data_IF_960351506734
#
_entry.id   IF_960351506734
#
_cell.length_a   1.000
_cell.length_b   1.000
_cell.length_c   1.000
_cell.angle_alpha   90.00
_cell.angle_beta   90.00
_cell.angle_gamma   90.00
#
_symmetry.space_group_name_H-M   'P 1'
#
loop_
_entity.id
_entity.type
_entity.pdbx_description
1 polymer ?
#
# COMPACT_ATOMS: atom_id res chain seq x y z
N UNK A 1 12.12 -30.47 -11.45
CA UNK A 1 13.10 -28.86 -11.68
C UNK A 1 13.52 -28.77 -10.55
N UNK A 2 14.88 -28.97 -10.57
CA UNK A 2 15.59 -27.85 -9.76
C UNK A 2 15.95 -27.11 -9.89
N UNK A 3 15.94 -25.80 -8.89
CA UNK A 3 16.03 -24.50 -9.34
C UNK A 3 15.07 -23.68 -9.36
N UNK A 4 14.08 -23.69 -9.81
CA UNK A 4 12.77 -22.82 -9.64
C UNK A 4 12.35 -22.38 -8.45
N UNK A 5 12.01 -20.93 -7.64
CA UNK A 5 11.93 -20.58 -6.42
C UNK A 5 10.66 -21.29 -6.19
N UNK A 6 10.49 -21.00 -5.07
CA UNK A 6 9.01 -21.69 -4.12
C UNK A 6 8.34 -20.57 -4.07
N UNK A 7 8.72 -19.04 -3.79
CA UNK A 7 8.58 -18.27 -3.23
C UNK A 7 8.57 -17.09 -4.20
N UNK A 8 8.79 -15.92 -4.50
CA UNK A 8 8.64 -15.05 -5.13
C UNK A 8 8.31 -13.74 -4.37
N UNK A 9 8.60 -12.79 -3.31
CA UNK A 9 8.61 -11.69 -2.65
C UNK A 9 8.61 -10.92 -3.53
N UNK A 10 7.56 -9.74 -4.11
CA UNK A 10 7.73 -8.38 -4.85
C UNK A 10 7.11 -7.11 -3.77
N UNK A 11 8.65 -6.69 -3.59
CA UNK A 11 8.30 -5.65 -2.55
C UNK A 11 8.28 -4.10 -3.30
N UNK A 12 7.35 -2.84 -3.04
CA UNK A 12 7.12 -1.97 -4.00
C UNK A 12 6.93 -0.63 -2.76
N UNK A 13 7.96 0.19 -3.00
CA UNK A 13 7.61 0.91 -2.05
C UNK A 13 7.71 2.36 -2.28
N UNK A 14 6.20 2.88 -2.07
CA UNK A 14 5.91 4.22 -2.64
C UNK A 14 6.55 5.50 -2.54
N UNK A 15 6.76 6.21 -3.41
CA UNK A 15 7.84 7.41 -3.38
C UNK A 15 9.11 7.28 -3.07
N UNK A 16 9.95 6.35 -3.12
CA UNK A 16 10.82 6.31 -3.09
C UNK A 16 11.71 5.88 -4.35
N UNK A 17 12.42 7.44 -3.90
CA UNK A 17 13.41 7.47 -5.30
C UNK A 17 14.53 6.84 -5.00
N UNK A 18 15.21 6.61 -6.22
CA UNK A 18 16.51 5.72 -6.24
C UNK A 18 17.51 6.40 -5.38
N UNK A 19 17.87 7.30 -5.46
CA UNK A 19 18.73 7.96 -5.02
C UNK A 19 18.75 7.98 -3.82
N UNK A 20 17.87 7.87 -2.73
CA UNK A 20 17.89 8.07 -1.11
C UNK A 20 18.45 6.70 -0.83
N UNK A 21 18.48 5.65 -1.38
CA UNK A 21 18.92 4.43 -1.22
C UNK A 21 20.58 4.44 -1.15
N UNK A 22 21.33 5.73 -2.07
CA UNK A 22 22.52 5.42 -1.65
C UNK A 22 22.87 6.50 -0.69
N UNK A 23 21.80 7.70 -0.47
CA UNK A 23 22.11 8.84 0.22
C UNK A 23 21.87 8.64 1.52
N UNK A 24 21.15 7.44 2.77
CA UNK A 24 20.91 7.14 3.43
C UNK A 24 21.31 5.98 4.03
N UNK A 25 22.22 5.44 2.90
CA UNK A 25 23.11 3.60 3.35
C UNK A 25 23.95 3.74 4.36
N UNK A 26 24.52 4.28 4.68
CA UNK A 26 24.85 4.59 6.09
C UNK A 26 23.73 4.62 7.34
N UNK A 27 22.84 5.24 7.64
CA UNK A 27 21.52 4.62 8.14
C UNK A 27 20.75 3.36 8.11
N UNK A 28 21.01 2.30 6.67
CA UNK A 28 20.42 1.52 6.91
C UNK A 28 21.24 -0.06 8.34
N UNK A 29 20.34 -0.98 8.39
CA UNK A 29 20.88 -2.22 9.07
C UNK A 29 21.44 -2.88 7.98
N UNK A 30 21.91 -3.98 8.34
CA UNK A 30 22.58 -4.79 7.20
C UNK A 30 21.73 -5.78 6.74
N UNK A 31 20.53 -5.69 7.23
CA UNK A 31 19.91 -6.76 6.60
C UNK A 31 18.31 -6.52 5.95
N UNK A 32 18.42 -5.45 5.11
CA UNK A 32 17.21 -4.79 4.52
C UNK A 32 18.11 -4.25 3.10
N UNK A 33 17.71 -2.76 2.85
CA UNK A 33 18.73 -2.34 1.69
C UNK A 33 20.25 -2.79 1.25
N UNK A 34 20.67 -3.06 2.48
CA UNK A 34 22.34 -3.19 2.36
C UNK A 34 22.61 -4.37 1.95
N UNK A 35 21.62 -5.31 2.33
CA UNK A 35 21.54 -7.03 2.35
C UNK A 35 21.07 -7.21 0.22
N UNK A 36 20.05 -6.25 0.49
CA UNK A 36 19.88 -6.26 -1.06
C UNK A 36 20.69 -5.56 -2.36
N UNK A 37 21.12 -4.37 -1.58
CA UNK A 37 22.17 -3.62 -2.42
C UNK A 37 23.64 -4.80 -2.72
N UNK A 38 23.96 -5.48 -1.51
CA UNK A 38 25.50 -6.07 -1.15
C UNK A 38 25.34 -7.34 -2.07
N UNK A 39 24.03 -8.14 -2.44
CA UNK A 39 24.02 -9.72 -2.21
C UNK A 39 22.74 -9.51 -3.68
N UNK A 40 22.37 -8.82 -3.98
CA UNK A 40 21.42 -8.33 -5.14
C UNK A 40 21.87 -8.26 -6.63
N UNK A 41 21.51 -8.05 -7.67
CA UNK A 41 21.19 -7.57 -8.86
C UNK A 41 20.76 -5.94 -8.55
N UNK A 42 21.48 -5.22 -8.59
CA UNK A 42 21.18 -3.90 -8.47
C UNK A 42 20.63 -3.31 -9.87
N UNK A 43 19.75 -2.84 -10.26
CA UNK A 43 19.70 -1.74 -11.93
C UNK A 43 19.42 -0.27 -11.49
N UNK A 44 20.45 0.43 -11.44
CA UNK A 44 20.70 1.66 -11.07
C UNK A 44 20.23 3.10 -12.24
N UNK A 45 19.75 2.12 -13.50
CA UNK A 45 19.43 3.46 -14.85
C UNK A 45 17.84 2.37 -15.27
N UNK A 46 17.12 2.50 -14.16
CA UNK A 46 15.62 2.01 -14.08
C UNK A 46 14.52 3.21 -13.88
N UNK A 47 13.35 3.21 -14.93
CA UNK A 47 12.67 4.57 -15.18
C UNK A 47 11.22 3.62 -15.36
N UNK A 48 10.16 4.71 -14.92
CA UNK A 48 8.96 4.10 -15.63
C UNK A 48 8.70 4.77 -16.74
N UNK A 49 8.52 3.98 -18.03
CA UNK A 49 8.44 4.50 -19.25
C UNK A 49 7.01 5.35 -19.63
N UNK A 50 6.63 6.09 -18.61
CA UNK A 50 5.30 6.25 -18.66
C UNK A 50 5.01 8.11 -18.36
N UNK A 51 4.57 9.30 -18.75
CA UNK A 51 4.32 10.24 -17.75
C UNK A 51 3.81 10.90 -16.61
N UNK A 52 2.65 9.88 -16.34
CA UNK A 52 1.86 9.89 -15.10
C UNK A 52 2.42 8.84 -14.32
N UNK A 53 3.52 9.59 -13.22
CA UNK A 53 4.29 8.88 -12.08
C UNK A 53 2.93 8.75 -10.60
N UNK A 54 2.17 8.12 -10.71
CA UNK A 54 0.89 7.96 -10.06
C UNK A 54 1.08 6.72 -9.27
N UNK A 55 0.78 6.43 -8.04
CA UNK A 55 0.52 5.14 -7.26
C UNK A 55 0.21 4.36 -8.16
N UNK A 56 -1.51 3.95 -8.88
CA UNK A 56 -2.07 2.79 -9.46
C UNK A 56 -1.18 2.73 -10.81
N UNK A 57 -0.99 3.62 -11.50
CA UNK A 57 -0.47 3.41 -12.79
C UNK A 57 0.84 2.87 -12.73
N UNK A 58 2.45 3.41 -11.70
CA UNK A 58 3.26 2.57 -11.60
C UNK A 58 3.21 1.19 -10.92
N UNK A 59 2.09 0.59 -10.10
CA UNK A 59 2.00 -0.33 -9.72
C UNK A 59 1.81 -1.37 -10.62
N UNK A 60 0.27 -0.97 -11.66
CA UNK A 60 0.11 -1.83 -12.81
C UNK A 60 0.89 -1.82 -13.58
N UNK A 61 1.99 -0.95 -13.99
CA UNK A 61 3.26 -1.53 -14.87
C UNK A 61 4.13 -2.24 -14.33
N UNK A 62 4.31 -2.18 -12.81
CA UNK A 62 5.17 -3.37 -12.35
C UNK A 62 4.43 -4.75 -12.25
N UNK A 63 3.17 -4.83 -12.22
CA UNK A 63 2.20 -6.14 -12.03
C UNK A 63 2.25 -6.91 -13.46
N UNK A 64 2.30 -5.57 -14.75
CA UNK A 64 2.16 -6.09 -15.88
C UNK A 64 3.20 -6.46 -16.80
N UNK A 65 4.14 -5.59 -16.33
CA UNK A 65 5.32 -5.09 -17.69
C UNK A 65 4.69 -4.75 -19.25
N UNK A 66 4.02 -4.26 -18.40
CA UNK A 66 2.94 -3.23 -19.61
C UNK A 66 3.13 -1.68 -19.63
N UNK A 67 2.93 -0.55 -20.64
CA UNK A 67 2.49 0.53 -20.34
C UNK A 67 1.12 1.14 -20.13
N UNK A 68 0.35 2.23 -19.66
CA UNK A 68 -0.71 2.87 -18.97
C UNK A 68 -1.69 2.34 -20.39
N UNK A 69 -1.03 2.72 -21.54
CA UNK A 69 -1.96 3.09 -22.67
C UNK A 69 -2.69 1.21 -23.04
N UNK A 70 -1.95 0.04 -22.62
CA UNK A 70 -2.41 -1.45 -23.04
C UNK A 70 -2.98 -1.58 -21.54
N UNK A 71 -2.26 -1.36 -20.28
CA UNK A 71 -2.98 -1.93 -19.10
C UNK A 71 -3.60 -1.30 -18.51
N UNK A 72 -4.28 0.14 -18.98
CA UNK A 72 -5.65 0.89 -18.79
C UNK A 72 -5.51 1.81 -17.39
N UNK A 73 -4.66 1.66 -16.82
CA UNK A 73 -4.49 2.33 -15.20
C UNK A 73 -3.53 3.84 -16.12
N UNK A 74 -4.67 4.78 -16.16
CA UNK A 74 -3.97 6.21 -16.42
C UNK A 74 -4.07 7.26 -15.30
N UNK A 75 -4.72 6.71 -14.44
CA UNK A 75 -4.20 7.92 -13.00
C UNK A 75 -5.02 7.12 -11.79
N UNK A 76 -4.93 8.00 -10.69
CA UNK A 76 -5.25 7.52 -9.21
C UNK A 76 -7.21 7.64 -9.47
N UNK A 77 -7.19 8.59 -10.30
CA UNK A 77 -9.09 9.40 -10.49
C UNK A 77 -8.81 10.15 -11.98
N UNK A 78 -9.94 9.13 -12.79
CA UNK A 78 -9.79 9.87 -13.74
C UNK A 78 -11.47 10.41 -14.16
N UNK A 79 -11.26 10.75 -15.58
CA UNK A 79 -13.14 11.53 -15.83
C UNK A 79 -13.26 10.02 -16.38
N UNK A 80 -14.64 9.59 -16.82
CA UNK A 80 -15.06 8.37 -16.95
C UNK A 80 -16.37 9.74 -17.98
N UNK A 81 -15.62 9.76 -19.64
CA UNK A 81 -16.70 10.22 -20.57
C UNK A 81 -18.52 9.57 -20.68
N UNK A 82 -18.47 8.57 -20.47
CA UNK A 82 -20.20 8.38 -20.62
C UNK A 82 -20.82 8.51 -19.22
N UNK A 83 -20.01 8.72 -17.99
CA UNK A 83 -20.77 8.95 -16.71
C UNK A 83 -20.66 10.61 -16.72
N UNK A 84 -19.90 11.65 -17.21
CA UNK A 84 -19.98 12.73 -17.25
C UNK A 84 -18.99 12.61 -15.85
N UNK A 85 -18.51 12.09 -15.15
CA UNK A 85 -17.91 12.18 -13.73
C UNK A 85 -16.36 11.73 -13.38
N UNK A 86 -15.35 12.28 -12.30
CA UNK A 86 -14.59 12.04 -12.08
C UNK A 86 -14.63 10.46 -10.96
N UNK A 87 -13.47 9.12 -11.07
CA UNK A 87 -13.91 8.05 -10.99
C UNK A 87 -12.71 7.60 -10.13
N UNK A 88 -12.56 6.49 -9.20
CA UNK A 88 -11.61 6.08 -8.60
C UNK A 88 -10.82 4.50 -9.29
N UNK A 89 -9.55 4.89 -9.80
CA UNK A 89 -8.56 3.87 -10.24
C UNK A 89 -9.44 2.05 -10.38
N UNK A 90 -9.97 1.71 -8.90
CA UNK A 90 -10.15 0.53 -8.61
C UNK A 90 -11.54 0.24 -8.41
N UNK A 91 -12.68 1.34 -8.34
CA UNK A 91 -13.63 1.54 -8.08
C UNK A 91 -15.21 0.33 -8.63
N UNK A 92 -15.07 -0.53 -7.59
CA UNK A 92 -16.68 -1.36 -8.49
C UNK A 92 -17.18 -1.82 -7.33
N UNK A 93 -18.66 -1.21 -7.79
CA UNK A 93 -19.56 -1.29 -6.74
C UNK A 93 -20.61 -2.94 -7.17
N UNK A 94 -19.83 -3.85 -7.73
CA UNK A 94 -20.50 -5.11 -8.07
C UNK A 94 -19.18 -5.93 -6.62
N UNK A 95 -18.14 -5.19 -5.96
CA UNK A 95 -16.98 -6.13 -5.50
C UNK A 95 -16.99 -4.96 -3.99
N UNK A 96 -18.31 -5.01 -3.38
CA UNK A 96 -18.32 -4.43 -2.07
C UNK A 96 -17.14 -4.60 -1.30
N UNK A 97 -16.64 -3.91 -0.44
CA UNK A 97 -16.16 -4.21 1.10
C UNK A 97 -16.76 -5.28 1.77
N UNK A 98 -15.57 -6.23 2.39
CA UNK A 98 -16.24 -7.56 3.01
C UNK A 98 -15.83 -6.79 4.47
N UNK A 99 -17.07 -6.33 5.43
CA UNK A 99 -16.80 -6.13 7.47
C UNK A 99 -15.75 -7.14 7.56
N UNK A 100 -15.21 -6.59 8.06
CA UNK A 100 -13.74 -7.29 9.15
C UNK A 100 -14.61 -6.90 10.81
N UNK A 101 -15.33 -6.41 11.18
CA UNK A 101 -16.24 -6.05 12.35
C UNK A 101 -17.76 -5.96 12.31
N UNK A 102 -18.66 -6.35 13.17
CA UNK A 102 -20.28 -6.38 13.05
C UNK A 102 -20.31 -4.50 13.39
N UNK A 103 -19.35 -4.17 14.27
CA UNK A 103 -19.57 -2.61 14.36
C UNK A 103 -18.26 -1.91 14.06
N UNK A 104 -17.96 -1.29 12.86
CA UNK A 104 -17.07 -0.30 12.37
C UNK A 104 -17.72 1.03 12.57
N UNK A 105 -16.23 1.83 13.69
CA UNK A 105 -15.97 3.05 13.67
C UNK A 105 -15.89 3.58 12.18
N UNK A 106 -16.20 5.14 11.93
CA UNK A 106 -16.10 5.41 10.90
C UNK A 106 -15.03 6.37 11.37
N UNK A 107 -13.40 5.47 10.49
CA UNK A 107 -12.42 6.73 10.32
C UNK A 107 -12.25 7.75 9.57
N UNK A 108 -11.55 8.55 9.82
CA UNK A 108 -10.99 9.62 8.56
C UNK A 108 -10.12 9.36 7.50
N UNK A 109 -10.44 8.78 6.87
CA UNK A 109 -9.41 8.65 5.01
C UNK A 109 -9.29 9.65 4.85
N UNK A 110 -8.08 10.80 4.72
CA UNK A 110 -7.30 11.41 3.98
C UNK A 110 -6.92 11.91 2.08
N UNK A 111 -6.39 10.49 2.05
CA UNK A 111 -6.64 9.89 0.51
C UNK A 111 -7.27 11.18 -0.73
N UNK A 112 -6.82 11.91 -1.08
CA UNK A 112 -7.80 12.86 -2.02
C UNK A 112 -8.49 11.76 -3.01
N UNK A 113 -7.53 10.88 -3.06
CA UNK A 113 -8.45 9.60 -4.22
C UNK A 113 -9.13 9.16 -4.10
N UNK A 114 -9.20 8.11 -2.98
CA UNK A 114 -9.89 7.73 -2.33
C UNK A 114 -11.62 7.98 -2.07
N UNK A 115 -11.19 9.59 -1.53
CA UNK A 115 -12.42 10.60 -1.64
C UNK A 115 -13.34 10.59 -2.35
N UNK A 116 -12.82 10.37 -3.91
CA UNK A 116 -13.76 10.76 -5.20
C UNK A 116 -14.02 9.06 -5.70
N UNK A 117 -14.13 8.08 -4.74
CA UNK A 117 -14.97 7.01 -4.92
C UNK A 117 -16.22 6.83 -4.59
N UNK A 118 -17.15 6.77 -5.80
CA UNK A 118 -18.23 6.55 -5.54
C UNK A 118 -19.45 5.74 -4.78
N UNK A 119 -18.68 4.45 -4.62
CA UNK A 119 -18.87 3.39 -4.53
C UNK A 119 -17.62 3.02 -2.71
N UNK A 120 -17.57 2.04 -2.13
CA UNK A 120 -16.93 1.59 -1.02
C UNK A 120 -15.50 0.22 -2.04
N UNK A 121 -17.00 -0.47 -2.89
CA UNK A 121 -16.46 -1.57 -3.74
C UNK A 121 -14.70 -1.55 -4.53
N UNK A 122 -14.01 -2.34 -4.50
CA UNK A 122 -12.66 -2.48 -4.87
C UNK A 122 -12.31 -3.67 -6.15
N UNK A 123 -12.01 -3.62 -7.48
CA UNK A 123 -11.60 -4.56 -8.06
C UNK A 123 -10.30 -4.36 -8.56
N UNK A 124 -9.44 -5.47 -9.46
CA UNK A 124 -8.81 -5.26 -10.51
C UNK A 124 -9.68 -5.18 -11.74
N UNK A 125 -10.85 -5.07 -12.18
CA UNK A 125 -11.78 -4.71 -13.00
C UNK A 125 -11.11 -3.99 -14.26
N UNK A 126 -11.27 -2.86 -14.04
CA UNK A 126 -10.56 -1.98 -15.17
C UNK A 126 -9.30 -2.45 -15.47
N UNK A 127 -8.22 -3.11 -14.98
CA UNK A 127 -6.89 -3.55 -15.61
C UNK A 127 -7.02 -3.93 -16.33
N UNK A 128 -6.51 -4.20 -17.66
CA UNK A 128 -6.55 -4.65 -19.52
C UNK A 128 -6.21 -5.87 -19.32
N UNK A 129 -4.92 -5.92 -18.88
CA UNK A 129 -3.34 -6.65 -19.43
C UNK A 129 -3.49 -7.77 -17.84
N UNK A 130 -3.19 -8.92 -18.37
CA UNK A 130 -2.43 -9.89 -17.43
C UNK A 130 -1.44 -8.94 -16.39
N UNK A 131 -1.58 -9.53 -15.24
CA UNK A 131 -0.23 -9.51 -14.23
C UNK A 131 0.26 -10.92 -14.54
N UNK A 132 1.61 -10.56 -13.66
CA UNK A 132 2.37 -11.54 -13.48
C UNK A 132 1.48 -12.52 -12.64
N UNK A 133 0.75 -12.23 -11.61
CA UNK A 133 0.00 -12.65 -10.64
C UNK A 133 -0.84 -13.82 -11.72
N UNK A 134 -1.40 -13.03 -12.42
CA UNK A 134 -2.54 -13.93 -13.49
C UNK A 134 -1.70 -15.09 -14.28
N UNK A 135 -0.21 -14.71 -14.66
CA UNK A 135 0.46 -15.72 -15.76
C UNK A 135 1.15 -16.52 -15.19
N UNK A 136 1.07 -16.47 -13.56
CA UNK A 136 1.92 -17.50 -13.07
C UNK A 136 0.83 -18.22 -12.22
N UNK A 137 -0.57 -17.64 -12.43
CA UNK A 137 -1.72 -18.56 -11.83
C UNK A 137 -2.04 -19.60 -13.31
N UNK A 138 -2.13 -19.33 -14.45
CA UNK A 138 -1.97 -19.99 -15.78
C UNK A 138 -1.01 -21.06 -15.89
N UNK A 139 0.07 -20.72 -15.53
CA UNK A 139 1.66 -21.44 -16.03
C UNK A 139 1.33 -22.33 -14.68
N UNK A 140 0.74 -22.52 -13.81
CA UNK A 140 0.52 -23.50 -12.54
C UNK A 140 -0.67 -24.17 -12.32
N UNK A 141 -1.56 -24.13 -13.62
CA UNK A 141 -2.82 -24.63 -13.83
C UNK A 141 -3.18 -24.38 -12.04
N UNK A 142 -3.14 -23.13 -11.81
CA UNK A 142 -3.96 -22.68 -10.58
C UNK A 142 -3.65 -22.96 -9.20
N UNK A 143 -2.55 -23.43 -9.24
CA UNK A 143 -2.04 -24.37 -7.98
C UNK A 143 -0.87 -23.21 -7.56
N UNK A 144 -0.58 -22.00 -8.05
CA UNK A 144 0.37 -21.16 -7.38
C UNK A 144 -1.31 -19.92 -6.15
N UNK A 145 -0.37 -19.79 -5.02
CA UNK A 145 -0.46 -19.34 -4.08
C UNK A 145 -0.50 -17.78 -4.05
N UNK A 146 -1.48 -16.85 -4.51
CA UNK A 146 -1.07 -15.21 -4.57
C UNK A 146 -1.50 -14.51 -3.52
N UNK A 147 -1.03 -13.24 -3.32
CA UNK A 147 -1.39 -12.32 -2.36
C UNK A 147 -0.83 -11.25 -2.58
N UNK A 148 -1.25 -10.21 -2.62
CA UNK A 148 -1.09 -8.35 -3.12
C UNK A 148 -1.52 -7.60 -1.57
N UNK A 149 -0.54 -7.51 -0.48
CA UNK A 149 -1.02 -6.90 0.68
C UNK A 149 -0.15 -5.44 0.83
N UNK A 150 -1.19 -4.48 1.14
CA UNK A 150 -0.75 -3.15 1.29
C UNK A 150 -1.30 -2.08 2.00
N UNK A 151 -0.43 -0.94 2.70
CA UNK A 151 -1.00 -0.15 3.15
C UNK A 151 -2.81 0.73 2.01
N UNK A 152 -2.29 0.57 1.32
CA UNK A 152 -3.29 0.80 0.11
C UNK A 152 -4.24 0.01 -0.56
N UNK A 153 -5.56 0.27 -1.09
CA UNK A 153 -5.83 -0.69 -1.36
C UNK A 153 -5.45 -0.69 -3.07
N UNK A 154 -5.45 0.48 -3.88
CA UNK A 154 -4.97 0.29 -5.21
C UNK A 154 -3.71 -0.36 -6.00
N UNK A 155 -2.53 -0.10 -4.76
CA UNK A 155 -1.65 -0.97 -4.67
C UNK A 155 -2.07 -2.89 -4.04
N UNK A 156 -2.58 -2.74 -3.77
CA UNK A 156 -2.90 -4.29 -2.92
C UNK A 156 -3.42 -4.83 -4.63
N UNK A 157 -4.58 -4.48 -4.70
CA UNK A 157 -5.76 -4.75 -6.12
C UNK A 157 -4.39 -4.54 -7.13
N UNK A 158 -3.89 -4.04 -7.26
CA UNK A 158 -3.23 -3.98 -8.85
C UNK A 158 -2.14 -5.17 -8.78
N UNK A 159 -0.78 -5.89 -7.83
CA UNK A 159 -0.33 -6.30 -7.36
C UNK A 159 -0.85 -7.62 -7.58
N UNK A 160 -1.83 -7.96 -6.67
CA UNK A 160 -3.01 -9.20 -6.74
C UNK A 160 -3.45 -9.43 -7.89
N UNK A 161 -3.82 -8.72 -9.17
CA UNK A 161 -4.03 -9.19 -10.23
C UNK A 161 -6.02 -9.58 -9.91
N UNK A 162 -6.29 -10.18 -11.22
CA UNK A 162 -7.50 -10.86 -11.18
C UNK A 162 -7.37 -12.21 -10.58
N UNK A 163 -6.47 -13.00 -10.03
CA UNK A 163 -6.64 -14.47 -10.06
C UNK A 163 -6.43 -13.82 -8.34
N UNK A 164 -4.98 -13.41 -7.75
CA UNK A 164 -4.56 -13.28 -6.62
C UNK A 164 -5.61 -13.29 -5.54
N UNK A 165 -5.47 -12.66 -4.27
CA UNK A 165 -6.21 -12.15 -2.85
C UNK A 165 -5.66 -11.05 -2.72
N UNK A 166 -6.20 -9.73 -2.68
CA UNK A 166 -6.02 -8.60 -2.43
C UNK A 166 -6.33 -8.47 -0.49
N UNK A 167 -5.63 -7.70 -0.14
CA UNK A 167 -5.67 -7.46 1.61
C UNK A 167 -4.73 -5.82 1.49
N UNK A 168 -6.25 -4.91 2.58
CA UNK A 168 -5.14 -3.78 2.31
C UNK A 168 -6.12 -3.26 4.05
N UNK A 169 -5.18 -2.35 4.24
CA UNK A 169 -5.35 -2.00 5.88
C UNK A 169 -6.50 -0.83 5.41
N UNK A 170 -7.02 -0.85 6.78
CA UNK A 170 -8.13 -0.28 6.81
C UNK A 170 -8.00 1.47 7.81
N UNK A 171 -8.18 2.37 7.38
CA UNK A 171 -7.90 3.70 7.97
C UNK A 171 -9.68 3.99 8.88
N UNK A 172 -10.34 2.91 8.97
CA UNK A 172 -11.26 3.24 9.95
C UNK A 172 -11.08 2.20 11.15
N UNK A 173 -10.63 0.98 11.31
CA UNK A 173 -10.53 0.48 12.48
C UNK A 173 -9.13 -0.31 12.59
N UNK A 174 -8.25 -0.53 11.26
CA UNK A 174 -7.09 -0.83 11.75
C UNK A 174 -6.69 -1.88 11.14
N UNK A 175 -7.54 -2.61 10.91
CA UNK A 175 -7.91 -3.96 9.63
C UNK A 175 -7.66 -4.21 8.42
N UNK A 176 -6.68 -5.31 8.22
CA UNK A 176 -6.51 -5.49 6.91
C UNK A 176 -7.96 -5.97 6.04
N UNK A 177 -8.87 -5.73 5.51
CA UNK A 177 -9.66 -5.89 4.60
C UNK A 177 -9.47 -6.37 3.48
N UNK A 178 -10.99 -6.63 2.60
CA UNK A 178 -11.00 -6.81 0.81
C UNK A 178 -11.90 -6.86 0.67
N UNK A 179 -12.49 -7.05 -0.39
CA UNK A 179 -13.73 -6.97 -1.25
C UNK A 179 -14.45 -8.47 -1.42
N UNK A 180 -15.44 -8.13 -2.03
CA UNK A 180 -16.18 -9.01 -2.25
C UNK A 180 -15.74 -9.74 -3.71
N UNK A 181 -14.88 -8.90 -4.34
CA UNK A 181 -14.54 -9.47 -5.74
C UNK A 181 -13.55 -11.09 -5.16
N UNK A 182 -12.92 -10.98 -4.17
CA UNK A 182 -11.97 -11.95 -3.92
C UNK A 182 -12.12 -13.09 -3.24
N UNK A 183 -13.52 -12.69 -2.37
CA UNK A 183 -13.89 -13.92 -1.27
C UNK A 183 -15.24 -13.07 -0.96
N UNK A 184 -15.84 -14.44 -0.80
CA UNK A 184 -17.25 -13.96 0.43
C UNK A 184 -17.66 -13.77 1.66
N UNK A 185 -16.22 -14.61 2.69
CA UNK A 185 -15.69 -14.65 3.66
C UNK A 185 -14.30 -14.47 3.89
N UNK A 186 -13.96 -13.69 4.90
CA UNK A 186 -12.46 -14.05 5.63
C UNK A 186 -11.91 -15.34 5.54
N UNK A 187 -11.23 -15.53 5.35
CA UNK A 187 -10.61 -16.91 5.86
C UNK A 187 -10.22 -16.76 7.36
N UNK A 188 -9.98 -18.00 8.24
CA UNK A 188 -9.79 -17.67 9.91
C UNK A 188 -8.50 -16.87 10.17
N UNK A 189 -7.47 -17.23 9.64
CA UNK A 189 -6.29 -16.22 10.01
C UNK A 189 -6.61 -14.60 9.41
N UNK A 190 -6.94 -14.53 8.98
CA UNK A 190 -7.39 -13.12 8.74
C UNK A 190 -8.30 -12.44 9.88
N UNK A 191 -9.28 -13.49 10.00
CA UNK A 191 -9.61 -12.64 11.51
C UNK A 191 -8.97 -13.02 12.82
N UNK A 192 -8.37 -13.78 12.73
CA UNK A 192 -7.52 -13.93 13.97
C UNK A 192 -6.20 -13.45 13.77
N UNK A 193 -5.77 -12.64 12.78
CA UNK A 193 -4.70 -11.60 12.54
C UNK A 193 -5.35 -10.89 13.19
N UNK A 194 -6.94 -10.14 12.51
CA UNK A 194 -7.36 -8.96 13.04
C UNK A 194 -7.43 -8.59 14.39
N UNK A 195 -8.40 -9.89 14.81
CA UNK A 195 -8.71 -10.19 16.46
C UNK A 195 -7.74 -10.17 17.32
N UNK A 196 -6.15 -9.73 17.21
CA UNK A 196 -5.09 -9.51 17.89
C UNK A 196 -5.23 -7.68 18.08
N UNK A 197 -5.89 -7.11 17.25
CA UNK A 197 -6.48 -5.27 17.17
C UNK A 197 -4.60 -4.70 17.25
N UNK A 198 -4.04 -5.24 16.50
CA UNK A 198 -2.22 -4.76 16.63
C UNK A 198 -2.40 -3.24 16.66
N UNK A 199 -2.81 -2.57 16.01
CA UNK A 199 -2.94 -1.21 15.71
C UNK A 199 -3.51 -0.14 16.49
N UNK A 200 -4.76 -1.22 16.69
CA UNK A 200 -4.94 -0.41 18.08
C UNK A 200 -4.14 -0.13 19.48
N UNK A 201 -3.65 -1.17 19.71
CA UNK A 201 -2.31 -1.36 20.71
C UNK A 201 -1.43 -0.25 20.52
N UNK A 202 -1.14 0.42 19.44
CA UNK A 202 -0.53 1.81 19.47
C UNK A 202 -0.83 3.30 19.80
N UNK A 203 -2.30 3.07 20.41
CA UNK A 203 -3.38 4.04 21.07
C UNK A 203 -2.46 4.46 22.30
N UNK A 204 -2.54 6.04 22.28
CA UNK A 204 -1.51 6.89 23.25
C UNK A 204 0.36 6.59 22.99
N UNK A 205 0.04 5.78 22.17
CA UNK A 205 1.90 6.09 21.86
C UNK A 205 2.27 7.07 20.72
N UNK A 206 3.47 7.18 20.09
CA UNK A 206 3.71 7.90 19.71
C UNK A 206 5.14 7.67 18.80
N UNK A 207 5.32 8.05 17.26
CA UNK A 207 6.64 7.77 16.47
C UNK A 207 7.14 8.86 16.85
N UNK A 208 8.63 8.23 17.14
CA UNK A 208 9.91 9.00 17.64
C UNK A 208 10.89 8.47 16.62
N UNK A 209 12.42 9.56 17.11
CA UNK A 209 13.28 9.42 16.13
C UNK A 209 14.55 7.81 16.25
N UNK A 210 14.01 7.30 15.45
CA UNK A 210 15.13 5.45 16.02
C UNK A 210 16.49 6.02 15.95
N UNK A 211 16.93 6.87 15.46
CA UNK A 211 18.42 7.45 16.01
C UNK A 211 18.43 8.87 16.11
N UNK A 212 20.09 9.10 16.94
CA UNK A 212 20.44 10.07 17.12
C UNK A 212 19.85 11.02 16.48
N UNK A 213 19.01 12.53 16.72
CA UNK A 213 18.89 13.51 15.86
C UNK A 213 20.19 13.93 15.00
N UNK A 214 21.79 14.09 15.41
CA UNK A 214 22.46 14.20 14.64
C UNK A 214 23.60 13.22 13.69
N UNK A 215 21.77 12.32 13.41
CA UNK A 215 22.17 11.47 12.52
C UNK A 215 21.43 11.43 10.85
N UNK A 216 20.37 12.59 11.57
CA UNK A 216 19.82 13.11 10.48
C UNK A 216 20.53 14.14 9.56
N UNK A 217 20.50 14.01 8.24
CA UNK A 217 21.13 14.98 7.18
C UNK A 217 20.39 16.24 7.46
N UNK A 218 18.78 15.77 7.26
CA UNK A 218 18.20 17.15 7.07
C UNK A 218 17.60 17.63 8.73
N UNK A 219 17.92 17.28 9.56
CA UNK A 219 17.64 17.47 10.76
C UNK A 219 17.93 19.21 11.42
N UNK A 220 18.41 19.88 10.57
CA UNK A 220 18.57 21.33 10.72
C UNK A 220 17.91 22.04 10.03
N UNK A 221 17.09 21.30 9.30
CA UNK A 221 15.87 21.73 8.45
C UNK A 221 14.52 21.44 8.87
N UNK A 222 14.51 21.16 9.75
CA UNK A 222 13.14 20.30 10.07
C UNK A 222 12.14 21.81 10.56
N UNK A 223 10.71 21.18 10.69
CA UNK A 223 9.54 22.72 10.83
C UNK A 223 9.65 23.51 9.36
N UNK A 224 9.41 22.96 8.21
CA UNK A 224 9.29 24.18 7.43
C UNK A 224 7.83 24.38 6.86
N UNK A 225 7.76 25.68 6.61
CA UNK A 225 6.23 26.25 6.46
C UNK A 225 5.48 26.07 4.99
N UNK A 226 6.34 24.22 4.73
CA UNK A 226 5.36 23.48 3.59
C UNK A 226 5.27 22.40 3.71
N UNK A 227 5.35 21.59 5.48
CA UNK A 227 4.93 20.55 6.01
C UNK A 227 3.92 20.66 6.22
N UNK A 228 2.90 19.77 6.00
CA UNK A 228 1.68 19.15 6.39
C UNK A 228 1.49 18.63 7.32
N UNK A 229 1.04 19.22 8.65
CA UNK A 229 0.68 19.19 9.96
C UNK A 229 -0.75 18.40 9.15
N UNK A 230 -1.20 16.95 9.94
CA UNK A 230 -2.04 15.78 9.55
C UNK A 230 -3.27 16.44 10.71
N UNK A 231 -3.54 17.13 10.90
CA UNK A 231 -4.77 17.70 11.93
C UNK A 231 -4.30 17.70 13.00
N UNK A 232 -3.14 18.09 13.63
CA UNK A 232 -2.99 18.01 14.91
C UNK A 232 -1.81 16.59 14.79
N UNK A 233 -0.68 16.14 14.09
CA UNK A 233 0.10 15.09 14.25
C UNK A 233 1.10 15.75 14.33
N UNK A 234 1.08 16.99 14.34
CA UNK A 234 2.63 17.52 14.21
C UNK A 234 3.03 17.80 13.35
N UNK A 235 4.21 18.86 12.52
CA UNK A 235 5.26 19.22 11.79
C UNK A 235 6.62 18.42 12.09
N UNK A 236 6.83 18.48 13.74
CA UNK A 236 8.09 17.95 14.06
C UNK A 236 7.80 16.82 15.24
N UNK A 237 8.97 15.40 15.15
CA UNK A 237 8.92 15.07 16.04
C UNK A 237 9.23 15.02 17.64
N UNK A 238 7.84 14.48 18.68
CA UNK A 238 7.74 13.40 17.98
C UNK A 238 6.02 13.43 17.70
N UNK A 239 5.62 12.79 16.93
CA UNK A 239 4.12 12.47 15.98
C UNK A 239 3.49 11.33 17.24
N UNK A 240 2.27 12.39 18.17
CA UNK A 240 1.50 11.37 18.71
C UNK A 240 0.24 10.62 17.87
N UNK A 241 0.38 9.05 17.81
CA UNK A 241 -1.25 8.82 17.48
C UNK A 241 -2.09 9.23 17.88
N UNK A 242 -2.32 9.15 19.22
CA UNK A 242 -3.56 10.13 20.08
C UNK A 242 -4.07 8.92 20.64
N UNK A 243 -5.56 8.86 21.22
CA UNK A 243 -6.34 8.14 21.08
C UNK A 243 -6.83 6.97 20.64
N UNK A 244 -7.22 5.91 20.86
CA UNK A 244 -7.69 4.96 19.30
C UNK A 244 -9.35 5.36 19.03
N UNK A 245 -10.34 6.28 19.56
CA UNK A 245 -11.20 6.99 19.09
C UNK A 245 -11.51 7.63 18.52
N UNK A 246 -9.97 8.54 18.22
CA UNK A 246 -9.62 9.59 17.49
C UNK A 246 -9.73 9.26 16.06
N UNK A 247 -10.33 9.82 15.21
CA UNK A 247 -10.75 10.30 13.82
C UNK A 247 -9.95 9.86 12.79
N UNK A 248 -8.25 10.22 13.29
CA UNK A 248 -7.55 10.46 12.08
C UNK A 248 -6.30 9.00 13.02
N UNK A 249 -6.84 7.91 14.12
CA UNK A 249 -6.01 7.55 14.84
C UNK A 249 -5.14 6.03 13.29
N UNK A 250 -6.06 5.68 13.25
CA UNK A 250 -5.29 4.67 12.15
C UNK A 250 -5.18 4.74 10.80
N UNK A 251 -5.35 6.61 10.47
CA UNK A 251 -4.74 7.39 9.40
C UNK A 251 -3.14 7.38 9.69
N UNK A 252 -2.53 8.12 11.09
CA UNK A 252 -1.75 8.19 11.67
C UNK A 252 -0.75 7.21 11.76
N UNK A 253 -1.04 6.03 11.99
CA UNK A 253 -1.04 4.58 12.33
C UNK A 253 -0.03 4.01 11.14
N UNK A 254 -1.43 4.22 9.97
CA UNK A 254 -0.40 4.19 8.50
C UNK A 254 0.54 4.61 8.02
N UNK A 255 0.67 6.03 7.65
CA UNK A 255 1.34 7.15 7.44
C UNK A 255 2.94 6.87 8.20
N UNK A 256 2.90 6.24 9.19
CA UNK A 256 4.31 5.91 10.13
C UNK A 256 5.18 4.69 9.81
N UNK A 257 6.26 4.59 10.38
CA UNK A 257 6.78 2.75 10.61
C UNK A 257 6.00 2.01 10.77
N UNK A 258 5.04 2.22 11.90
CA UNK A 258 3.96 1.32 12.32
C UNK A 258 3.27 0.05 11.03
N UNK A 259 2.67 1.12 9.61
CA UNK A 259 1.98 1.08 8.90
C UNK A 259 2.76 0.01 8.43
N UNK A 260 3.84 0.09 8.05
CA UNK A 260 5.02 -1.08 7.29
C UNK A 260 5.53 -2.18 8.44
N UNK A 261 5.69 -2.17 9.44
CA UNK A 261 5.55 -3.23 10.46
C UNK A 261 4.24 -3.76 10.29
N UNK A 262 3.14 -3.48 10.63
CA UNK A 262 2.09 -3.86 10.34
C UNK A 262 1.32 -4.84 8.84
N UNK A 263 2.53 -4.39 8.14
CA UNK A 263 2.11 -4.90 6.95
C UNK A 263 3.17 -5.98 6.81
N UNK A 264 4.09 -6.33 7.18
CA UNK A 264 5.08 -7.34 7.50
C UNK A 264 4.96 -8.43 8.32
N UNK A 265 4.35 -8.19 9.36
CA UNK A 265 3.79 -9.36 10.51
C UNK A 265 3.00 -10.42 9.86
#
# INVERSE_FOLDING_TARGET
MAGQPRLVLQITIDGLRGDLLDRYADNFGTDGFNYLRNKGVVYTNAHYLHANTETIVGHTTLATGATPSVHGMIGNVWYHADSGELGYNIEDADAPLLPTREHSAKGAQVDPAQKRARSSGRSPRGILAPTFSDTLKIATAGKAKIFGISGKDRSAVAMAGKTGTAYWYSTNNGDFQSSGYYMDKYPNWVNDWNGQDKAAQLADKQWQLLLDPARYVLGHQDDRPYEVDLKGYGRTFPHPFGAANHPLFFTRVLVSPEGDRLLLD
#
